data_IF_509718354861
#
_entry.id   IF_509718354861
#
_cell.length_a   1.000
_cell.length_b   1.000
_cell.length_c   1.000
_cell.angle_alpha   90.00
_cell.angle_beta   90.00
_cell.angle_gamma   90.00
#
_symmetry.space_group_name_H-M   'P 1'
#
loop_
_entity.id
_entity.type
_entity.pdbx_description
1 polymer ?
#
# COMPACT_ATOMS: atom_id res chain seq x y z
N UNK A 1 -46.33 -42.23 32.59
CA UNK A 1 -47.34 -41.63 32.99
C UNK A 1 -46.82 -40.49 34.44
N UNK A 2 -47.88 -39.72 34.18
CA UNK A 2 -48.33 -38.84 33.60
C UNK A 2 -47.66 -37.38 34.03
N UNK A 3 -48.05 -36.25 33.02
CA UNK A 3 -49.05 -35.38 33.14
C UNK A 3 -48.69 -34.19 34.37
N UNK A 4 -48.94 -32.70 33.63
CA UNK A 4 -49.80 -31.80 33.48
C UNK A 4 -48.95 -30.66 33.05
N UNK A 5 -49.26 -29.89 31.82
CA UNK A 5 -49.73 -28.82 31.55
C UNK A 5 -50.12 -27.94 32.48
N UNK A 6 -49.74 -26.91 32.64
CA UNK A 6 -50.57 -25.08 32.72
C UNK A 6 -49.52 -24.30 32.44
N UNK A 7 -50.15 -23.48 31.03
CA UNK A 7 -50.16 -22.07 30.81
C UNK A 7 -50.80 -21.43 31.35
N UNK A 8 -51.17 -19.87 32.16
CA UNK A 8 -51.31 -19.26 30.51
C UNK A 8 -50.84 -17.64 31.15
N UNK A 9 -50.73 -16.48 30.19
CA UNK A 9 -50.53 -15.54 30.19
C UNK A 9 -49.80 -14.39 30.03
N UNK A 10 -49.07 -13.98 29.15
CA UNK A 10 -49.71 -12.42 28.76
C UNK A 10 -49.73 -11.33 29.58
N UNK A 11 -48.59 -10.45 29.12
CA UNK A 11 -48.76 -8.88 29.82
C UNK A 11 -47.43 -8.34 28.72
N UNK A 12 -48.17 -7.31 28.08
CA UNK A 12 -47.43 -6.49 27.24
C UNK A 12 -47.31 -5.64 27.76
N UNK A 13 -46.07 -4.97 27.67
CA UNK A 13 -45.29 -2.92 28.67
C UNK A 13 -44.68 -3.21 27.37
N UNK A 14 -44.82 -1.99 26.37
CA UNK A 14 -43.92 -1.47 25.98
C UNK A 14 -43.59 -0.30 26.81
N UNK A 15 -42.22 0.15 26.11
CA UNK A 15 -41.50 1.11 26.77
C UNK A 15 -39.78 1.13 26.11
N UNK A 16 -39.57 2.12 25.51
CA UNK A 16 -38.73 3.05 24.57
C UNK A 16 -37.54 3.35 25.22
N UNK A 17 -36.46 3.89 24.94
CA UNK A 17 -35.17 4.37 24.91
C UNK A 17 -34.46 3.64 25.74
N UNK A 18 -33.29 3.63 24.56
CA UNK A 18 -31.77 4.33 24.92
C UNK A 18 -30.76 2.99 25.19
N UNK A 19 -30.67 2.02 23.93
CA UNK A 19 -28.94 1.69 24.46
C UNK A 19 -28.00 2.02 23.41
N UNK A 20 -27.02 2.93 23.58
CA UNK A 20 -26.10 3.17 23.00
C UNK A 20 -25.25 2.27 22.79
N UNK A 21 -24.58 1.24 21.53
CA UNK A 21 -23.74 0.47 21.55
C UNK A 21 -22.52 1.21 21.88
N UNK A 22 -21.54 1.14 22.89
CA UNK A 22 -20.53 1.81 23.22
C UNK A 22 -19.45 0.51 21.99
N UNK A 23 -19.52 1.34 21.34
CA UNK A 23 -17.90 1.33 20.01
C UNK A 23 -16.85 1.03 21.04
N UNK A 24 -16.59 -0.14 20.96
CA UNK A 24 -15.14 -0.72 21.41
C UNK A 24 -14.21 -0.54 20.38
N UNK A 25 -14.10 0.98 20.39
CA UNK A 25 -12.75 0.70 19.03
C UNK A 25 -11.44 -0.11 19.56
N UNK A 26 -11.54 -0.99 18.41
CA UNK A 26 -10.40 -1.63 18.40
C UNK A 26 -9.84 -1.31 17.55
N UNK A 27 -8.97 -0.35 17.86
CA UNK A 27 -8.28 0.22 17.21
C UNK A 27 -6.83 -0.90 16.60
N UNK A 28 -7.04 -1.76 15.47
CA UNK A 28 -6.54 -2.51 14.36
C UNK A 28 -5.84 -1.74 13.10
N UNK A 29 -4.78 -1.23 14.14
CA UNK A 29 -3.57 -0.14 13.26
C UNK A 29 -3.81 -1.59 11.79
N UNK A 30 -4.31 -1.92 11.01
CA UNK A 30 -3.72 -2.65 9.82
C UNK A 30 -2.92 -1.53 9.13
N UNK A 31 -1.81 -1.19 8.95
CA UNK A 31 -1.42 -0.41 7.96
C UNK A 31 -1.62 -0.64 6.61
N UNK A 32 -2.90 0.69 6.62
CA UNK A 32 -3.78 1.08 5.55
C UNK A 32 -2.34 1.01 3.68
N UNK A 33 -2.85 -0.43 3.00
CA UNK A 33 -1.84 -0.27 1.82
C UNK A 33 -2.93 1.11 1.39
N UNK A 34 -1.67 1.92 0.42
CA UNK A 34 -2.65 2.66 -0.53
C UNK A 34 -3.53 2.31 -1.32
N UNK A 35 -4.57 3.22 -1.55
CA UNK A 35 -5.74 2.96 -2.39
C UNK A 35 -5.38 2.93 -3.91
N UNK A 36 -5.81 2.15 -4.87
CA UNK A 36 -5.49 1.98 -6.04
C UNK A 36 -6.14 2.93 -6.56
N UNK A 37 -5.43 3.88 -7.53
CA UNK A 37 -5.63 4.84 -8.04
C UNK A 37 -6.37 4.42 -9.95
N UNK A 38 -7.06 5.19 -10.85
CA UNK A 38 -7.12 4.49 -11.90
C UNK A 38 -6.04 5.45 -12.68
N UNK A 39 -5.47 4.92 -14.03
CA UNK A 39 -4.75 5.03 -14.16
C UNK A 39 -4.68 7.14 -15.64
N UNK A 40 -3.74 7.75 -14.91
CA UNK A 40 -3.85 9.30 -15.14
C UNK A 40 -3.34 9.52 -16.54
N UNK A 41 -3.43 9.90 -17.29
CA UNK A 41 -2.93 10.22 -19.06
C UNK A 41 -1.33 10.23 -18.52
N UNK A 42 0.08 10.42 -19.84
CA UNK A 42 1.16 10.52 -19.12
C UNK A 42 1.27 12.05 -19.07
N UNK A 43 1.75 12.29 -17.70
CA UNK A 43 2.35 13.51 -17.89
C UNK A 43 3.48 13.82 -17.49
N UNK A 44 4.21 15.14 -18.34
CA UNK A 44 5.30 15.21 -18.71
C UNK A 44 6.43 14.55 -17.21
N UNK A 45 7.58 14.38 -17.76
CA UNK A 45 8.35 13.27 -17.07
C UNK A 45 9.02 14.08 -15.82
N UNK A 46 8.65 14.39 -14.63
CA UNK A 46 8.89 15.28 -13.45
C UNK A 46 10.29 14.84 -12.69
N UNK A 47 10.03 13.59 -13.01
CA UNK A 47 11.20 13.10 -12.50
C UNK A 47 12.89 13.38 -11.97
N UNK A 48 13.14 13.40 -13.02
CA UNK A 48 14.78 14.10 -13.60
C UNK A 48 14.94 15.49 -12.92
N UNK A 49 13.45 16.42 -12.86
CA UNK A 49 13.61 17.96 -12.37
C UNK A 49 13.65 17.71 -10.92
N UNK A 50 13.43 17.02 -10.43
CA UNK A 50 12.53 16.71 -8.87
C UNK A 50 14.23 16.80 -8.03
N UNK A 51 14.20 17.04 -7.11
CA UNK A 51 15.51 17.28 -5.79
C UNK A 51 15.04 16.47 -4.69
N UNK A 52 16.13 15.60 -4.45
CA UNK A 52 15.92 14.31 -3.83
C UNK A 52 16.61 14.91 -2.80
N UNK A 53 16.28 14.16 -1.39
CA UNK A 53 17.05 14.76 0.02
C UNK A 53 18.11 13.41 -0.36
N UNK A 54 19.67 13.90 0.17
CA UNK A 54 20.38 12.97 0.23
C UNK A 54 20.74 11.49 0.39
N UNK A 55 19.81 11.56 1.77
CA UNK A 55 19.48 10.53 2.71
C UNK A 55 19.10 9.73 1.99
N UNK A 56 17.98 9.45 1.30
CA UNK A 56 17.11 8.88 0.22
C UNK A 56 18.44 7.98 -0.74
N UNK A 57 19.28 8.14 -1.13
CA UNK A 57 19.99 7.62 -2.25
C UNK A 57 19.63 7.42 -3.52
N UNK A 58 18.75 8.25 -3.92
CA UNK A 58 18.20 8.63 -5.07
C UNK A 58 19.44 8.98 -5.84
N UNK A 59 19.65 8.72 -7.02
CA UNK A 59 20.22 8.89 -8.24
C UNK A 59 19.81 8.69 -9.21
N UNK A 60 19.04 9.58 -10.45
CA UNK A 60 18.03 9.43 -11.33
C UNK A 60 19.02 9.15 -12.31
N UNK A 61 19.94 9.48 -12.85
CA UNK A 61 21.18 8.95 -13.77
C UNK A 61 21.48 7.91 -13.56
N UNK A 62 21.40 7.16 -12.57
CA UNK A 62 21.64 5.88 -12.18
C UNK A 62 20.92 4.64 -12.37
N UNK A 63 19.35 5.11 -12.14
CA UNK A 63 18.25 4.45 -12.18
C UNK A 63 18.09 3.81 -13.62
N UNK A 64 17.06 2.61 -13.52
CA UNK A 64 16.64 2.25 -15.04
C UNK A 64 15.11 2.85 -14.81
N UNK A 65 14.85 3.61 -16.19
CA UNK A 65 13.23 3.67 -16.25
C UNK A 65 12.56 3.24 -16.98
N UNK A 66 10.98 2.70 -17.02
CA UNK A 66 10.43 2.15 -17.27
C UNK A 66 9.65 2.75 -18.66
N UNK A 67 8.77 2.03 -19.04
CA UNK A 67 8.33 2.16 -19.92
C UNK A 67 6.84 3.42 -20.09
N UNK A 68 6.33 3.41 -18.54
CA UNK A 68 5.69 4.04 -17.81
C UNK A 68 6.09 4.90 -17.00
N UNK A 69 7.48 5.80 -16.81
CA UNK A 69 7.88 6.80 -16.26
C UNK A 69 8.07 6.63 -15.37
N UNK A 70 8.20 5.29 -14.46
CA UNK A 70 8.72 5.25 -13.43
C UNK A 70 10.42 4.59 -13.10
N UNK A 71 10.96 5.03 -12.24
CA UNK A 71 12.68 4.92 -12.10
C UNK A 71 12.80 4.14 -11.16
N UNK A 72 13.53 2.56 -11.21
CA UNK A 72 14.07 2.10 -10.22
C UNK A 72 15.71 1.41 -10.27
N UNK A 73 15.91 1.08 -8.87
CA UNK A 73 16.95 0.62 -8.96
C UNK A 73 17.56 -0.30 -7.51
N UNK A 74 18.10 -1.61 -8.54
CA UNK A 74 18.18 -2.76 -7.30
C UNK A 74 19.18 -2.69 -6.61
N UNK A 75 19.03 -2.15 -4.90
CA UNK A 75 20.03 -2.16 -4.18
C UNK A 75 20.67 -3.31 -3.79
N UNK A 76 20.12 -4.22 -3.44
CA UNK A 76 20.13 -5.76 -3.25
C UNK A 76 19.39 -6.99 -4.52
N UNK A 77 20.57 -7.48 -5.11
CA UNK A 77 19.39 -8.45 -6.00
C UNK A 77 19.32 -9.81 -5.46
N UNK A 78 17.91 -10.28 -4.95
CA UNK A 78 17.52 -11.32 -4.26
C UNK A 78 17.96 -12.96 -5.01
N UNK A 79 18.18 -13.51 -4.24
CA UNK A 79 18.41 -14.84 -5.04
C UNK A 79 17.17 -16.04 -4.76
N UNK A 80 15.94 -16.07 -4.27
CA UNK A 80 14.91 -16.57 -4.30
C UNK A 80 14.05 -16.27 -5.17
N UNK A 81 12.88 -16.52 -5.16
CA UNK A 81 12.10 -16.70 -6.10
C UNK A 81 11.41 -15.32 -6.88
N UNK A 82 10.99 -15.30 -8.38
CA UNK A 82 10.71 -14.22 -8.77
C UNK A 82 9.40 -13.58 -8.35
N UNK A 83 9.26 -12.27 -8.34
CA UNK A 83 7.94 -11.81 -8.65
C UNK A 83 7.33 -11.90 -10.45
N UNK A 84 6.47 -12.00 -10.39
CA UNK A 84 5.47 -12.32 -11.41
C UNK A 84 4.06 -11.85 -11.28
N UNK A 85 3.70 -11.29 -12.60
CA UNK A 85 2.35 -10.89 -12.65
C UNK A 85 1.69 -11.92 -12.46
N UNK A 86 0.56 -12.17 -11.63
CA UNK A 86 -0.47 -12.43 -10.81
C UNK A 86 -0.19 -13.90 -9.45
N UNK A 87 1.18 -13.57 -9.43
CA UNK A 87 1.43 -13.96 -8.06
C UNK A 87 1.52 -12.89 -6.83
N UNK A 88 1.07 -13.79 -5.02
CA UNK A 88 1.34 -12.98 -4.04
C UNK A 88 3.08 -12.53 -3.78
N UNK A 89 3.24 -11.08 -3.90
CA UNK A 89 4.20 -10.74 -3.08
C UNK A 89 3.75 -10.21 -1.76
N UNK A 90 4.89 -10.73 -0.98
CA UNK A 90 4.82 -10.09 0.41
C UNK A 90 6.23 -9.18 0.32
N UNK A 91 6.36 -8.00 1.40
CA UNK A 91 7.23 -7.10 1.05
C UNK A 91 7.01 -6.13 2.28
N UNK A 92 8.41 -6.04 2.90
CA UNK A 92 8.77 -5.06 3.77
C UNK A 92 9.03 -3.79 2.50
N UNK A 93 8.58 -2.63 3.12
CA UNK A 93 8.23 -1.01 2.75
C UNK A 93 8.38 0.53 3.68
N UNK A 94 9.73 1.16 2.92
CA UNK A 94 9.26 2.35 3.40
C UNK A 94 8.91 3.40 2.39
N UNK A 95 7.75 4.51 2.94
CA UNK A 95 7.58 5.40 1.75
C UNK A 95 7.92 6.51 2.47
N UNK A 96 8.44 7.44 1.20
CA UNK A 96 9.05 9.10 1.34
C UNK A 96 8.63 10.03 0.63
N UNK A 97 8.64 11.25 0.78
CA UNK A 97 8.62 12.12 0.26
C UNK A 97 9.86 12.39 -0.63
N UNK A 98 10.35 13.53 -1.69
CA UNK A 98 11.28 13.89 -2.50
C UNK A 98 12.52 14.11 -1.13
N UNK A 99 11.73 15.06 -0.14
CA UNK A 99 12.64 15.67 0.83
C UNK A 99 12.64 14.77 2.11
N UNK A 100 12.53 13.67 1.94
CA UNK A 100 13.03 12.87 3.00
C UNK A 100 11.89 12.35 4.15
N UNK A 101 10.30 13.02 4.00
CA UNK A 101 9.78 12.70 4.87
C UNK A 101 8.94 11.71 4.63
N UNK A 102 8.93 10.85 6.26
CA UNK A 102 7.87 9.44 5.33
C UNK A 102 6.47 9.52 5.81
N UNK A 103 5.99 9.04 4.96
CA UNK A 103 4.18 8.72 5.11
C UNK A 103 3.72 8.02 5.45
N UNK A 104 4.51 6.57 5.13
CA UNK A 104 4.14 5.10 5.60
C UNK A 104 5.27 4.21 5.10
N UNK A 105 5.28 3.45 6.32
CA UNK A 105 6.01 2.33 6.59
C UNK A 105 5.12 0.54 6.61
N UNK A 106 5.91 -0.20 6.40
CA UNK A 106 5.44 -1.87 6.63
C UNK A 106 5.57 -2.00 8.56
N UNK A 107 6.30 -1.27 8.92
CA UNK A 107 7.21 -1.38 10.58
C UNK A 107 7.32 -2.98 11.19
N UNK A 108 8.01 -3.79 10.06
CA UNK A 108 8.05 -4.84 10.32
C UNK A 108 7.47 -6.00 10.16
N UNK A 109 5.85 -5.45 9.63
CA UNK A 109 4.69 -6.43 8.88
C UNK A 109 4.54 -6.37 7.63
N UNK A 110 4.56 -7.66 6.86
CA UNK A 110 5.48 -7.62 5.40
C UNK A 110 3.77 -7.43 4.90
N UNK A 111 3.51 -6.15 3.96
CA UNK A 111 2.32 -6.36 3.59
C UNK A 111 2.24 -7.10 2.15
N UNK A 112 0.96 -7.88 1.72
CA UNK A 112 1.20 -8.71 1.26
C UNK A 112 -0.35 -8.40 -0.03
N UNK A 113 0.28 -8.80 -1.34
CA UNK A 113 -0.87 -8.26 -2.51
C UNK A 113 -0.64 -9.06 -3.50
N UNK A 114 -1.46 -9.13 -4.10
CA UNK A 114 -1.23 -9.68 -5.98
C UNK A 114 -0.84 -8.82 -6.53
N UNK A 115 0.34 -9.34 -7.68
CA UNK A 115 0.82 -8.29 -8.69
C UNK A 115 -0.45 -8.58 -9.63
N UNK A 116 -0.32 -7.34 -10.56
CA UNK A 116 -1.18 -6.60 -11.62
C UNK A 116 -2.55 -6.53 -11.27
N UNK A 117 -3.46 -7.35 -9.87
CA UNK A 117 -4.55 -7.03 -9.29
C UNK A 117 -5.28 -5.84 -9.59
N UNK A 118 -4.41 -4.76 -8.98
CA UNK A 118 -4.46 -2.91 -9.22
C UNK A 118 -5.01 -2.91 -8.27
N UNK A 119 -4.86 -3.77 -6.82
CA UNK A 119 -4.70 -3.46 -5.31
C UNK A 119 -4.35 -2.77 -5.07
N UNK A 120 -3.17 -2.09 -5.44
CA UNK A 120 -2.12 -1.19 -4.85
C UNK A 120 -1.83 -0.01 -6.12
N UNK A 121 -0.66 0.84 -5.67
CA UNK A 121 -0.61 1.82 -6.47
C UNK A 121 0.03 1.50 -7.61
N UNK A 122 -0.20 1.73 -8.97
CA UNK A 122 0.27 1.53 -10.19
C UNK A 122 2.01 1.57 -10.42
N UNK A 123 2.52 2.22 -9.53
CA UNK A 123 3.89 1.75 -9.54
C UNK A 123 4.11 0.66 -8.81
N UNK A 124 3.76 0.52 -7.93
CA UNK A 124 3.81 -1.34 -7.52
C UNK A 124 3.57 -1.92 -8.12
N UNK A 125 2.50 -1.91 -8.69
CA UNK A 125 2.44 -3.01 -9.65
C UNK A 125 2.99 -2.94 -11.08
N UNK A 126 3.59 -2.30 -11.41
CA UNK A 126 5.02 -1.78 -12.10
C UNK A 126 6.14 -2.15 -11.74
N UNK A 127 6.73 -1.72 -10.57
CA UNK A 127 8.11 -1.55 -10.25
C UNK A 127 8.38 -2.98 -9.46
N UNK A 128 7.33 -3.80 -8.67
CA UNK A 128 7.64 -5.28 -8.08
C UNK A 128 7.79 -6.28 -9.04
N UNK A 129 7.55 -6.37 -10.30
CA UNK A 129 7.87 -7.44 -11.16
C UNK A 129 9.48 -7.53 -11.34
N UNK A 130 9.95 -8.72 -11.15
CA UNK A 130 11.06 -8.97 -11.69
C UNK A 130 12.16 -9.37 -10.25
N UNK A 131 11.48 -8.26 -9.26
CA UNK A 131 11.99 -8.84 -8.00
C UNK A 131 12.26 -9.93 -7.32
N UNK A 132 13.50 -10.53 -7.00
CA UNK A 132 13.82 -11.84 -6.39
C UNK A 132 13.73 -12.00 -4.37
N UNK A 133 12.96 -12.35 -4.08
CA UNK A 133 13.12 -12.98 -2.96
C UNK A 133 14.46 -12.94 -2.60
N UNK A 134 14.56 -11.83 -1.52
CA UNK A 134 15.68 -11.26 -0.02
C UNK A 134 15.99 -10.26 -1.11
N UNK A 135 15.90 -9.30 -1.82
CA UNK A 135 16.22 -8.40 -2.90
C UNK A 135 15.10 -7.07 -2.32
N UNK A 136 16.76 -5.87 -2.63
CA UNK A 136 15.78 -4.71 -1.84
C UNK A 136 16.07 -3.75 -3.45
N UNK A 137 15.18 -2.96 -3.35
CA UNK A 137 14.62 -2.15 -4.52
C UNK A 137 14.25 -0.54 -4.37
N UNK A 138 14.68 0.29 -4.78
CA UNK A 138 14.44 1.60 -5.00
C UNK A 138 13.80 2.06 -5.67
N UNK A 139 12.31 2.35 -5.89
CA UNK A 139 11.36 2.69 -6.92
C UNK A 139 11.23 4.69 -6.43
N UNK A 140 11.19 5.12 -7.66
CA UNK A 140 10.60 6.23 -7.45
C UNK A 140 9.44 6.55 -9.09
N UNK A 141 8.83 6.88 -8.18
CA UNK A 141 6.93 6.59 -8.70
C UNK A 141 6.55 8.24 -9.17
N UNK A 142 6.02 8.69 -10.51
CA UNK A 142 5.21 10.05 -10.83
C UNK A 142 4.17 10.04 -9.89
N UNK A 143 3.43 11.06 -9.83
CA UNK A 143 2.11 11.20 -9.14
C UNK A 143 1.20 10.12 -10.02
N UNK A 144 0.97 10.39 -11.28
CA UNK A 144 0.06 9.40 -11.72
C UNK A 144 0.06 8.38 -12.04
N UNK A 145 1.18 7.36 -11.50
CA UNK A 145 1.28 6.28 -10.75
C UNK A 145 1.14 6.10 -9.32
N UNK A 146 0.91 7.03 -8.73
CA UNK A 146 1.12 7.07 -7.67
C UNK A 146 -0.13 7.36 -6.48
N UNK A 147 -0.54 8.51 -6.05
CA UNK A 147 -1.78 9.53 -5.54
C UNK A 147 -2.44 10.43 -6.64
N UNK A 148 -1.96 10.59 -7.62
CA UNK A 148 -2.29 11.38 -8.36
C UNK A 148 -2.52 13.38 -8.06
N UNK A 149 -3.50 14.22 -8.58
CA UNK A 149 -3.34 15.47 -8.53
C UNK A 149 -4.52 15.83 -7.06
N UNK A 150 -4.38 14.74 -6.71
CA UNK A 150 -5.38 15.20 -5.26
C UNK A 150 -4.35 14.96 -3.99
N UNK A 151 -3.54 13.50 -4.29
CA UNK A 151 -2.30 13.73 -3.40
C UNK A 151 -3.35 12.48 -1.89
N UNK A 152 -2.84 12.51 -0.98
CA UNK A 152 -3.48 12.03 -0.07
C UNK A 152 -3.33 11.66 1.27
N UNK A 153 -3.89 11.92 2.36
CA UNK A 153 -3.22 12.51 3.79
C UNK A 153 -2.31 13.27 4.16
N UNK A 154 -0.77 12.71 4.30
CA UNK A 154 0.04 13.34 4.44
C UNK A 154 0.24 13.61 2.74
N UNK A 155 0.36 13.51 1.71
CA UNK A 155 0.91 13.12 0.97
C UNK A 155 0.02 14.22 -0.23
N UNK A 156 0.98 15.19 -0.64
CA UNK A 156 0.65 16.12 -1.07
C UNK A 156 -0.17 15.92 -2.96
N UNK A 157 -0.64 17.16 -3.34
CA UNK A 157 -1.09 16.37 -4.96
C UNK A 157 0.24 16.76 -5.76
N UNK A 158 0.11 15.85 -6.56
CA UNK A 158 0.97 15.63 -7.61
C UNK A 158 2.68 15.54 -6.99
N UNK A 159 2.71 14.99 -6.09
CA UNK A 159 3.94 14.23 -5.44
C UNK A 159 4.49 13.12 -6.19
N UNK A 160 6.02 13.50 -6.77
CA UNK A 160 6.97 12.02 -6.52
C UNK A 160 6.95 11.38 -5.20
N UNK A 161 6.61 9.89 -5.23
CA UNK A 161 6.90 8.66 -4.01
C UNK A 161 8.21 8.72 -4.41
N UNK A 162 8.66 8.41 -3.22
CA UNK A 162 10.09 6.88 -3.11
C UNK A 162 10.11 6.24 -2.40
N UNK A 163 9.73 5.04 -2.66
CA UNK A 163 10.06 3.70 -1.85
C UNK A 163 11.08 2.55 -1.90
N UNK A 164 11.39 2.46 -0.75
CA UNK A 164 12.49 1.49 -0.50
C UNK A 164 11.91 0.07 -0.28
N UNK A 165 12.13 -0.88 -0.89
CA UNK A 165 11.03 -2.41 -1.20
C UNK A 165 11.99 -3.14 -0.50
N UNK A 166 11.74 -4.22 0.32
CA UNK A 166 12.26 -5.49 0.60
C UNK A 166 11.15 -6.98 0.30
N UNK A 167 11.64 -7.80 -0.73
CA UNK A 167 10.69 -8.30 -1.12
C UNK A 167 10.83 -9.96 -0.07
N UNK A 168 10.25 -9.98 0.95
CA UNK A 168 10.51 -11.15 1.82
C UNK A 168 10.13 -12.64 1.20
N UNK A 169 8.74 -12.66 0.38
CA UNK A 169 8.31 -14.04 -0.11
C UNK A 169 7.40 -13.67 -1.36
N UNK A 170 7.15 -14.52 -2.36
CA UNK A 170 6.74 -15.21 -3.25
C UNK A 170 5.72 -16.18 -3.51
N UNK A 171 4.25 -16.56 -3.55
CA UNK A 171 3.64 -17.56 -3.56
C UNK A 171 2.63 -17.49 -4.85
#
# INVERSE_FOLDING_TARGET
MPRNLIYPTLALILAACGAKPDAGANADSAAAAPPAVAPAAPAADVIPTTTFAPALGVDVATMTKTATGLYYKDLVVGTGAEATIGTTASLNYVGTLPDGTQFDASNGRPYSFRIGDKRVIQGWDDGVPGMKVGGKRLLVIPSEQGYGANGSGPIPPNAVLVFSLELVTVQ
#
